data_IF_455576063762
#
_entry.id   IF_455576063762
#
_cell.length_a   1.000
_cell.length_b   1.000
_cell.length_c   1.000
_cell.angle_alpha   90.00
_cell.angle_beta   90.00
_cell.angle_gamma   90.00
#
_symmetry.space_group_name_H-M   'P 1'
#
loop_
_entity.id
_entity.type
_entity.pdbx_description
1 polymer ?
#
# COMPACT_ATOMS: atom_id res chain seq x y z
N UNK A 1 -18.18 1.64 23.05
CA UNK A 1 -18.79 0.50 21.38
C UNK A 1 -17.80 1.40 20.38
N UNK A 2 -17.74 2.53 19.96
CA UNK A 2 -17.64 3.16 18.63
C UNK A 2 -16.29 2.77 17.95
N UNK A 3 -14.81 2.77 19.26
CA UNK A 3 -13.58 2.17 19.66
C UNK A 3 -13.82 1.08 18.88
N UNK A 4 -14.07 0.11 19.69
CA UNK A 4 -13.92 -1.58 19.65
C UNK A 4 -14.93 -1.80 18.00
N UNK A 5 -16.06 -1.23 17.61
CA UNK A 5 -16.31 -1.45 16.41
C UNK A 5 -15.06 -1.34 15.29
N UNK A 6 -14.58 0.22 15.39
CA UNK A 6 -13.10 0.24 14.44
C UNK A 6 -12.18 -0.64 14.46
N UNK A 7 -11.79 -1.09 15.86
CA UNK A 7 -10.69 -2.41 15.74
C UNK A 7 -11.39 -3.35 15.57
N UNK A 8 -12.71 -3.82 15.56
CA UNK A 8 -13.07 -5.14 15.10
C UNK A 8 -13.19 -4.84 13.49
N UNK A 9 -13.64 -3.88 13.02
CA UNK A 9 -13.68 -3.79 11.19
C UNK A 9 -12.27 -3.95 10.98
N UNK A 10 -11.21 -3.68 11.68
CA UNK A 10 -9.60 -3.59 11.30
C UNK A 10 -9.16 -5.18 11.24
N UNK A 11 -9.90 -5.48 12.19
CA UNK A 11 -9.58 -6.82 12.78
C UNK A 11 -9.92 -7.83 11.28
N UNK A 12 -11.58 -7.71 11.23
CA UNK A 12 -12.61 -8.24 9.92
C UNK A 12 -11.85 -7.91 8.42
N UNK A 13 -11.40 -6.65 8.55
CA UNK A 13 -10.43 -6.77 7.72
C UNK A 13 -9.25 -7.79 7.29
N UNK A 14 -8.25 -7.52 8.00
CA UNK A 14 -6.66 -8.43 8.02
C UNK A 14 -7.37 -9.83 7.85
N UNK A 15 -8.05 -10.34 8.64
CA UNK A 15 -8.92 -11.75 8.35
C UNK A 15 -9.31 -11.90 6.94
N UNK A 16 -9.83 -10.94 6.48
CA UNK A 16 -10.94 -11.30 5.08
C UNK A 16 -9.10 -11.20 4.22
N UNK A 17 -8.62 -10.65 4.23
CA UNK A 17 -7.68 -10.28 3.28
C UNK A 17 -6.75 -11.64 3.27
N UNK A 18 -6.52 -12.36 4.29
CA UNK A 18 -5.79 -13.28 4.95
C UNK A 18 -6.18 -14.69 4.26
N UNK A 19 -7.85 -15.22 4.76
CA UNK A 19 -8.51 -15.62 3.64
C UNK A 19 -8.22 -15.66 2.52
N UNK A 20 -8.57 -14.65 1.96
CA UNK A 20 -8.26 -14.24 0.49
C UNK A 20 -6.94 -14.31 0.08
N UNK A 21 -5.84 -14.51 0.61
CA UNK A 21 -4.48 -14.79 -0.09
C UNK A 21 -4.10 -16.14 0.21
N UNK A 22 -4.50 -16.85 0.97
CA UNK A 22 -3.84 -17.78 0.82
C UNK A 22 -5.28 -19.37 0.19
N UNK A 23 -5.14 -19.53 -1.06
CA UNK A 23 -6.10 -20.64 -1.77
C UNK A 23 -5.61 -21.67 -2.10
N UNK A 24 -6.52 -22.36 -1.68
CA UNK A 24 -5.83 -24.31 -2.15
C UNK A 24 -5.21 -24.24 -2.87
N UNK A 25 -3.83 -25.15 -3.14
CA UNK A 25 -2.88 -24.86 -3.93
C UNK A 25 -1.61 -25.75 -3.79
N UNK A 26 -0.56 -26.05 -3.85
CA UNK A 26 0.33 -26.82 -3.75
C UNK A 26 1.60 -25.70 -3.95
N UNK A 27 1.82 -25.43 -2.19
CA UNK A 27 2.98 -23.96 -2.23
C UNK A 27 4.64 -24.37 -2.70
N UNK A 28 4.97 -23.38 -3.30
CA UNK A 28 6.41 -23.99 -3.37
C UNK A 28 7.45 -23.10 -2.96
N UNK A 29 7.24 -23.92 -1.52
CA UNK A 29 7.90 -22.85 0.16
C UNK A 29 9.31 -23.58 0.14
N UNK A 30 10.29 -22.97 1.04
CA UNK A 30 11.38 -23.48 1.65
C UNK A 30 12.30 -23.41 0.42
N UNK A 31 13.27 -23.74 0.21
CA UNK A 31 14.70 -23.14 -0.30
C UNK A 31 14.44 -22.80 -2.19
N UNK A 32 14.74 -21.26 -2.45
CA UNK A 32 14.95 -21.13 -3.53
C UNK A 32 16.28 -20.55 -4.01
N UNK A 33 17.09 -21.07 -5.12
CA UNK A 33 17.89 -20.44 -6.01
C UNK A 33 18.00 -18.97 -6.27
N UNK A 34 18.54 -17.79 -5.70
CA UNK A 34 18.94 -16.76 -6.25
C UNK A 34 19.65 -16.66 -6.88
N UNK A 35 19.59 -15.92 -8.46
CA UNK A 35 21.26 -15.38 -8.93
C UNK A 35 21.10 -14.14 -8.77
N UNK A 36 22.05 -13.88 -8.46
CA UNK A 36 22.41 -12.02 -8.50
C UNK A 36 23.08 -11.90 -9.77
N UNK A 37 22.71 -10.11 -10.19
CA UNK A 37 23.34 -9.67 -11.64
C UNK A 37 24.83 -10.05 -12.01
N UNK A 38 25.70 -9.67 -11.29
CA UNK A 38 26.60 -10.43 -11.05
C UNK A 38 27.15 -12.08 -11.34
N UNK A 39 26.05 -12.67 -11.34
CA UNK A 39 26.24 -13.94 -11.26
C UNK A 39 26.36 -14.92 -9.98
N UNK A 40 26.57 -13.99 -8.41
CA UNK A 40 26.21 -14.62 -7.48
C UNK A 40 25.26 -15.53 -7.44
N UNK A 41 25.42 -16.88 -6.73
CA UNK A 41 24.26 -17.85 -5.94
C UNK A 41 24.37 -17.82 -4.53
N UNK A 42 22.84 -17.23 -4.68
CA UNK A 42 22.16 -17.52 -3.31
C UNK A 42 21.08 -18.57 -2.87
N UNK A 43 21.02 -18.99 -2.14
CA UNK A 43 20.15 -20.38 -1.24
C UNK A 43 19.11 -19.22 -0.50
N UNK A 44 18.03 -18.74 -0.53
CA UNK A 44 16.94 -18.03 0.03
C UNK A 44 15.94 -18.89 0.28
N UNK A 45 15.08 -18.38 1.77
CA UNK A 45 14.07 -19.24 1.59
C UNK A 45 12.71 -18.02 1.63
N UNK A 46 11.92 -18.94 1.02
CA UNK A 46 10.57 -18.14 1.13
C UNK A 46 9.96 -18.50 2.43
N UNK A 47 8.93 -17.39 2.91
CA UNK A 47 9.08 -15.79 2.89
C UNK A 47 10.19 -15.17 2.59
N UNK A 48 10.85 -14.28 1.63
CA UNK A 48 11.59 -12.90 2.13
C UNK A 48 11.61 -12.06 1.23
N UNK A 49 12.57 -10.95 1.68
CA UNK A 49 12.61 -9.37 1.54
C UNK A 49 13.88 -9.28 1.75
N UNK A 50 14.76 -8.51 0.86
CA UNK A 50 15.98 -7.54 0.80
C UNK A 50 16.22 -6.00 0.27
N UNK A 51 16.42 -5.22 1.10
CA UNK A 51 17.25 -3.92 0.15
C UNK A 51 18.45 -4.17 -0.75
N UNK A 52 18.26 -4.50 -1.68
CA UNK A 52 19.73 -4.93 -2.58
C UNK A 52 20.54 -3.15 -3.40
N UNK A 53 21.71 -3.09 -3.42
CA UNK A 53 22.50 -2.27 -3.16
C UNK A 53 22.44 -2.54 -5.56
N UNK A 54 22.43 -3.45 -5.97
CA UNK A 54 22.75 -3.61 -7.46
C UNK A 54 21.66 -3.59 -8.28
N UNK A 55 21.29 -2.88 -8.74
CA UNK A 55 20.29 -2.49 -10.29
C UNK A 55 20.25 -3.88 -11.46
N UNK A 56 19.46 -4.83 -11.44
CA UNK A 56 19.91 -5.72 -12.74
C UNK A 56 18.63 -6.88 -12.71
N UNK A 57 19.21 -7.74 -13.26
CA UNK A 57 17.90 -8.73 -13.05
C UNK A 57 18.73 -10.30 -12.29
N UNK A 58 17.65 -10.30 -11.23
CA UNK A 58 17.71 -11.18 -10.23
C UNK A 58 17.07 -12.46 -10.81
N UNK A 59 17.62 -13.56 -11.09
CA UNK A 59 17.08 -14.81 -11.46
C UNK A 59 16.67 -16.11 -9.99
N UNK A 60 15.57 -16.00 -9.65
CA UNK A 60 15.28 -16.86 -9.12
C UNK A 60 14.44 -18.47 -9.29
N UNK A 61 15.04 -19.15 -8.64
CA UNK A 61 14.53 -20.61 -9.35
C UNK A 61 14.24 -21.63 -8.39
N UNK A 62 13.20 -22.42 -9.10
CA UNK A 62 12.79 -23.52 -8.04
C UNK A 62 12.18 -24.70 -8.67
N UNK A 63 12.86 -25.59 -8.54
CA UNK A 63 12.57 -27.12 -8.57
C UNK A 63 11.35 -27.88 -7.60
N UNK A 64 10.71 -28.63 -8.21
CA UNK A 64 9.32 -29.02 -7.69
C UNK A 64 8.63 -30.33 -8.49
N UNK A 65 8.35 -31.29 -7.94
CA UNK A 65 7.80 -32.25 -8.11
C UNK A 65 6.34 -32.16 -9.44
N UNK A 66 6.36 -33.61 -10.06
CA UNK A 66 5.02 -32.94 -10.74
C UNK A 66 3.58 -32.82 -9.36
N UNK A 67 2.97 -32.14 -10.07
CA UNK A 67 1.51 -31.41 -9.03
C UNK A 67 0.19 -31.40 -9.71
N UNK A 68 -0.43 -31.60 -9.55
CA UNK A 68 -1.70 -31.26 -10.14
C UNK A 68 -2.15 -29.98 -10.17
N UNK A 69 -2.51 -29.39 -11.40
CA UNK A 69 -2.89 -27.63 -11.54
C UNK A 69 -2.44 -27.44 -13.14
N UNK A 70 -2.94 -25.86 -13.25
CA UNK A 70 -3.18 -25.11 -15.12
C UNK A 70 -2.65 -24.20 -14.85
N UNK A 71 -2.34 -23.54 -13.40
CA UNK A 71 -1.95 -21.69 -13.23
C UNK A 71 -0.85 -21.97 -12.10
N UNK A 72 -0.12 -20.72 -12.38
CA UNK A 72 0.41 -20.19 -11.11
C UNK A 72 -0.19 -18.87 -10.63
N UNK A 73 -0.16 -19.29 -9.18
CA UNK A 73 -0.58 -17.51 -8.72
C UNK A 73 0.38 -17.22 -7.71
N UNK A 74 1.22 -15.65 -8.17
CA UNK A 74 2.18 -14.72 -7.50
C UNK A 74 1.42 -14.25 -6.18
N UNK A 75 1.97 -14.00 -5.35
CA UNK A 75 1.30 -13.32 -4.31
C UNK A 75 2.36 -12.57 -3.94
N UNK A 76 2.46 -10.56 -3.74
CA UNK A 76 3.24 -10.26 -2.87
C UNK A 76 5.20 -10.31 -3.69
N UNK A 77 5.35 -10.32 -4.80
CA UNK A 77 6.62 -10.21 -5.46
C UNK A 77 7.13 -9.10 -5.93
N UNK A 78 8.01 -8.53 -4.97
CA UNK A 78 8.88 -6.91 -4.71
C UNK A 78 9.67 -7.11 -6.28
N UNK A 79 9.32 -7.16 -7.32
CA UNK A 79 10.33 -6.15 -8.17
C UNK A 79 9.40 -5.46 -8.97
N UNK A 80 10.26 -5.24 -10.32
CA UNK A 80 9.22 -3.74 -11.20
C UNK A 80 9.07 -4.54 -12.35
N UNK A 81 9.27 -6.02 -12.98
CA UNK A 81 9.69 -6.14 -13.96
C UNK A 81 9.61 -7.35 -13.92
N UNK A 82 8.71 -8.71 -14.39
CA UNK A 82 9.14 -10.30 -14.03
C UNK A 82 9.05 -10.87 -15.39
N UNK A 83 9.60 -12.15 -15.50
CA UNK A 83 9.71 -12.79 -16.66
C UNK A 83 9.08 -14.17 -16.00
N UNK A 84 7.91 -14.89 -16.00
CA UNK A 84 7.51 -16.42 -15.79
C UNK A 84 7.91 -17.56 -16.33
N UNK A 85 8.98 -18.11 -16.22
CA UNK A 85 9.16 -19.55 -17.33
C UNK A 85 8.89 -20.86 -16.27
N UNK A 86 7.97 -21.41 -17.11
CA UNK A 86 8.21 -23.08 -16.53
C UNK A 86 8.80 -23.89 -17.64
N UNK A 87 9.81 -24.31 -16.81
CA UNK A 87 10.45 -25.35 -17.83
C UNK A 87 11.59 -25.23 -18.91
N UNK A 88 11.98 -23.98 -19.05
CA UNK A 88 12.37 -22.61 -20.13
C UNK A 88 11.54 -22.06 -20.75
N UNK A 89 10.17 -22.28 -20.66
CA UNK A 89 9.15 -22.02 -21.35
C UNK A 89 8.89 -20.48 -20.76
N UNK A 90 8.73 -19.42 -21.43
CA UNK A 90 8.48 -17.95 -21.30
C UNK A 90 6.60 -18.31 -20.98
N UNK A 91 5.92 -18.21 -20.03
CA UNK A 91 4.75 -18.02 -19.45
C UNK A 91 3.92 -16.81 -19.83
N UNK A 92 4.69 -15.74 -19.27
CA UNK A 92 4.45 -14.20 -19.08
C UNK A 92 5.20 -13.73 -18.79
N UNK A 93 4.97 -12.09 -19.22
CA UNK A 93 6.00 -10.92 -19.04
C UNK A 93 4.68 -9.67 -18.09
N UNK A 94 5.31 -9.19 -16.86
CA UNK A 94 4.40 -8.67 -16.33
C UNK A 94 5.40 -7.41 -15.80
N UNK A 95 4.72 -6.40 -15.60
CA UNK A 95 4.87 -4.85 -15.53
C UNK A 95 6.43 -4.28 -16.68
N UNK A 96 7.11 -3.61 -16.79
CA UNK A 96 8.69 -3.26 -16.77
C UNK A 96 9.91 -3.74 -17.08
N UNK A 97 9.70 -5.28 -17.63
CA UNK A 97 11.08 -5.29 -17.69
C UNK A 97 12.51 -4.80 -17.79
N UNK A 98 12.04 -3.85 -19.13
CA UNK A 98 13.05 -3.35 -19.47
C UNK A 98 13.77 -2.10 -18.73
N UNK A 99 12.81 -1.17 -18.32
CA UNK A 99 13.20 -0.16 -17.78
C UNK A 99 13.18 -0.19 -15.86
N UNK A 100 12.29 -1.19 -15.49
CA UNK A 100 12.17 -1.48 -14.23
C UNK A 100 11.53 -0.29 -13.43
N UNK A 101 10.26 0.45 -14.07
CA UNK A 101 9.41 1.13 -13.40
C UNK A 101 8.43 1.32 -13.53
N UNK A 102 7.74 -0.03 -13.32
CA UNK A 102 6.59 -0.34 -12.78
C UNK A 102 6.49 -0.63 -11.21
N UNK A 103 4.98 -0.63 -11.39
CA UNK A 103 4.47 -0.42 -9.72
C UNK A 103 3.37 -2.15 -9.66
N UNK A 104 4.27 -3.24 -9.68
CA UNK A 104 3.13 -4.57 -9.52
C UNK A 104 2.98 -5.59 -8.16
N UNK A 105 3.32 -4.87 -7.51
CA UNK A 105 3.29 -5.82 -5.95
C UNK A 105 2.64 -5.74 -5.36
N UNK A 106 1.35 -4.83 -5.50
CA UNK A 106 0.09 -4.85 -4.78
C UNK A 106 -1.05 -5.27 -5.76
N UNK A 107 -0.85 -6.30 -6.82
CA UNK A 107 -2.09 -7.12 -7.18
C UNK A 107 -1.14 -8.67 -7.17
N UNK A 108 -2.29 -9.38 -6.59
CA UNK A 108 -1.91 -11.45 -7.32
C UNK A 108 -2.03 -11.21 -8.82
N UNK A 109 -1.48 -11.65 -9.35
CA UNK A 109 -0.85 -12.30 -10.60
C UNK A 109 -1.22 -14.01 -10.61
N UNK A 110 -2.60 -14.15 -11.49
CA UNK A 110 -2.45 -15.48 -11.50
C UNK A 110 -2.46 -16.06 -13.39
N UNK A 111 -1.43 -17.00 -13.44
CA UNK A 111 -0.71 -17.50 -14.90
C UNK A 111 -0.87 -19.02 -15.64
N UNK A 112 -2.30 -18.94 -16.14
CA UNK A 112 -2.46 -20.43 -16.35
C UNK A 112 -1.37 -20.83 -17.77
N UNK A 113 -1.19 -21.99 -17.56
CA UNK A 113 -0.28 -22.68 -18.45
C UNK A 113 -0.80 -23.94 -19.05
N UNK A 114 -0.37 -24.69 -19.96
CA UNK A 114 -1.07 -26.04 -20.66
C UNK A 114 -0.58 -27.25 -19.47
N UNK A 115 -0.75 -27.52 -19.39
CA UNK A 115 -0.64 -28.78 -17.93
C UNK A 115 0.12 -30.02 -19.34
N UNK A 116 0.61 -30.04 -20.13
CA UNK A 116 1.38 -30.72 -20.79
C UNK A 116 2.39 -30.38 -20.87
N UNK A 117 3.38 -28.81 -19.97
CA UNK A 117 4.38 -28.46 -19.69
C UNK A 117 4.94 -29.45 -18.63
N UNK A 118 4.01 -29.77 -17.44
CA UNK A 118 4.22 -30.41 -16.60
C UNK A 118 5.28 -31.79 -16.65
N UNK A 119 6.47 -31.69 -15.83
CA UNK A 119 7.24 -33.32 -15.91
C UNK A 119 7.07 -33.85 -14.51
N UNK A 120 8.13 -35.07 -14.48
CA UNK A 120 8.39 -35.58 -12.79
C UNK A 120 8.80 -34.92 -12.50
N UNK A 121 10.00 -33.55 -12.20
CA UNK A 121 10.51 -32.89 -11.98
C UNK A 121 10.31 -31.51 -12.76
N UNK A 122 10.04 -30.53 -12.40
CA UNK A 122 9.94 -29.59 -12.86
C UNK A 122 10.50 -28.40 -12.47
N UNK A 123 10.92 -27.08 -13.06
CA UNK A 123 11.58 -25.77 -12.76
C UNK A 123 10.99 -24.64 -13.02
N UNK A 124 10.23 -24.07 -11.98
CA UNK A 124 10.00 -22.90 -12.45
C UNK A 124 10.90 -21.66 -11.66
N UNK A 125 10.81 -20.59 -12.88
CA UNK A 125 12.25 -19.42 -12.91
C UNK A 125 11.43 -17.94 -12.97
N UNK A 126 11.48 -17.02 -12.27
CA UNK A 126 11.20 -15.74 -12.21
C UNK A 126 12.33 -14.93 -12.28
N UNK A 127 12.51 -14.78 -13.53
CA UNK A 127 13.58 -13.29 -13.82
C UNK A 127 12.92 -11.94 -13.32
N UNK A 128 13.57 -11.89 -12.42
CA UNK A 128 12.87 -9.67 -11.83
C UNK A 128 13.80 -8.99 -12.26
N UNK A 129 13.57 -7.91 -12.57
CA UNK A 129 13.89 -6.15 -12.69
C UNK A 129 14.12 -5.94 -11.47
N UNK A 130 14.94 -5.69 -10.85
CA UNK A 130 15.36 -5.06 -9.85
C UNK A 130 16.11 -3.61 -9.93
N UNK A 131 15.35 -2.92 -8.94
CA UNK A 131 15.65 -1.41 -8.71
C UNK A 131 16.67 -1.11 -7.29
N UNK A 132 15.73 -1.69 -6.66
CA UNK A 132 16.37 -1.68 -4.89
C UNK A 132 15.99 -2.43 -3.72
N UNK A 133 14.83 -3.76 -4.18
CA UNK A 133 14.19 -4.51 -3.93
C UNK A 133 13.64 -5.60 -4.11
N UNK A 134 14.35 -6.70 -3.71
CA UNK A 134 13.70 -8.36 -4.11
C UNK A 134 13.26 -8.75 -3.28
N UNK A 135 12.27 -9.50 -3.44
CA UNK A 135 11.68 -10.66 -2.69
C UNK A 135 10.34 -11.15 -2.92
N UNK A 136 10.01 -11.94 -2.26
CA UNK A 136 8.50 -13.26 -2.70
C UNK A 136 8.67 -13.31 -1.08
N UNK A 137 7.53 -12.66 -0.85
CA UNK A 137 6.72 -12.27 0.28
C UNK A 137 5.79 -14.07 1.05
N UNK A 138 4.70 -14.55 -0.17
CA UNK A 138 4.07 -15.72 -0.39
C UNK A 138 4.90 -16.52 -1.02
N UNK A 139 5.00 -17.50 -0.90
CA UNK A 139 5.20 -18.69 -1.85
C UNK A 139 4.87 -18.87 -2.75
N UNK A 140 5.15 -18.92 -4.13
CA UNK A 140 4.10 -19.22 -5.76
C UNK A 140 3.36 -20.86 -4.86
N UNK A 141 1.92 -20.34 -5.69
CA UNK A 141 1.42 -22.09 -5.53
C UNK A 141 0.77 -22.26 -7.03
N UNK A 142 1.11 -23.17 -7.54
CA UNK A 142 0.44 -24.41 -8.22
C UNK A 142 -0.88 -24.86 -7.65
N UNK A 143 -2.17 -24.27 -9.09
CA UNK A 143 -3.39 -23.95 -8.56
C UNK A 143 -4.56 -24.07 -9.59
N UNK A 144 -5.52 -24.56 -9.07
CA UNK A 144 -6.46 -24.99 -10.67
C UNK A 144 -7.03 -23.91 -10.55
N UNK A 145 -7.01 -23.14 -12.17
CA UNK A 145 -7.28 -21.62 -12.23
C UNK A 145 -8.95 -21.77 -12.05
N UNK A 146 -9.52 -22.39 -12.55
CA UNK A 146 -11.24 -22.78 -12.50
C UNK A 146 -12.26 -22.74 -10.61
N UNK A 147 -10.95 -23.39 -9.73
CA UNK A 147 -11.22 -23.31 -8.35
C UNK A 147 -10.73 -22.23 -7.90
N UNK A 148 -9.68 -21.19 -8.33
CA UNK A 148 -9.05 -19.91 -7.92
C UNK A 148 -9.32 -18.26 -8.62
N UNK A 149 -9.76 -18.48 -9.72
CA UNK A 149 -9.68 -17.36 -10.52
C UNK A 149 -10.62 -16.10 -9.65
N UNK A 150 -12.24 -16.69 -9.31
CA UNK A 150 -13.20 -15.97 -8.54
C UNK A 150 -12.77 -15.20 -7.28
N UNK A 151 -11.72 -15.59 -6.53
CA UNK A 151 -10.99 -15.72 -5.25
C UNK A 151 -10.20 -14.63 -5.31
N UNK A 152 -9.16 -15.09 -6.53
CA UNK A 152 -8.21 -14.12 -6.96
C UNK A 152 -8.43 -12.63 -7.60
N UNK A 153 -10.20 -12.69 -8.14
CA UNK A 153 -10.41 -11.15 -8.88
C UNK A 153 -11.06 -10.67 -7.56
N UNK A 154 -11.41 -11.31 -7.21
CA UNK A 154 -12.12 -9.97 -5.47
C UNK A 154 -10.80 -9.53 -4.66
N UNK A 155 -9.73 -10.69 -4.21
CA UNK A 155 -8.52 -10.49 -3.83
C UNK A 155 -7.88 -9.22 -4.39
N UNK A 156 -7.77 -9.04 -5.91
CA UNK A 156 -7.00 -7.79 -6.52
C UNK A 156 -7.87 -6.57 -7.04
N UNK A 157 -9.41 -7.10 -6.56
CA UNK A 157 -10.23 -5.89 -6.55
C UNK A 157 -10.03 -4.91 -4.67
N UNK A 158 -9.76 -5.55 -3.60
CA UNK A 158 -9.49 -5.39 -2.28
C UNK A 158 -7.90 -4.72 -2.59
N UNK A 159 -7.15 -5.51 -2.47
CA UNK A 159 -6.00 -4.95 -2.88
C UNK A 159 -5.32 -3.92 -4.13
N UNK A 160 -6.21 -3.87 -4.90
CA UNK A 160 -5.85 -2.72 -5.94
C UNK A 160 -6.77 -1.93 -6.32
N UNK A 161 -7.94 -2.19 -6.72
CA UNK A 161 -9.39 -1.76 -7.59
C UNK A 161 -9.97 -0.36 -5.93
N UNK A 162 -9.64 -0.91 -5.02
CA UNK A 162 -10.26 -0.32 -3.76
C UNK A 162 -9.63 0.97 -3.88
N UNK A 163 -8.48 1.49 -4.04
CA UNK A 163 -7.72 2.28 -3.91
C UNK A 163 -8.25 3.49 -5.14
N UNK A 164 -8.67 2.62 -6.00
CA UNK A 164 -9.22 3.30 -6.92
C UNK A 164 -10.64 4.82 -6.53
N UNK A 165 -11.04 3.69 -5.78
CA UNK A 165 -12.56 4.20 -5.25
C UNK A 165 -12.24 4.98 -4.22
N UNK A 166 -11.71 4.87 -3.67
CA UNK A 166 -11.06 5.92 -2.19
C UNK A 166 -10.23 7.14 -3.29
N UNK A 167 -9.39 6.94 -3.79
CA UNK A 167 -9.07 7.99 -4.84
C UNK A 167 -10.68 9.11 -5.36
N UNK A 168 -11.38 8.58 -5.99
CA UNK A 168 -12.88 9.05 -6.64
C UNK A 168 -13.26 9.80 -5.24
N UNK A 169 -13.70 9.29 -4.25
CA UNK A 169 -14.49 9.35 -2.75
C UNK A 169 -13.77 10.60 -2.44
N UNK A 170 -12.30 10.14 -1.87
CA UNK A 170 -11.20 11.83 -1.39
C UNK A 170 -11.45 12.52 -2.26
N UNK A 171 -11.67 12.67 -3.64
CA UNK A 171 -11.92 14.29 -4.39
C UNK A 171 -12.80 14.25 -4.46
N UNK A 172 -14.16 13.93 -4.27
CA UNK A 172 -15.66 14.46 -4.63
C UNK A 172 -15.97 15.10 -3.08
N UNK A 173 -15.22 14.39 -2.08
CA UNK A 173 -15.33 14.97 -0.83
C UNK A 173 -14.56 16.35 -0.77
N UNK A 174 -13.46 16.56 -1.47
CA UNK A 174 -12.45 17.13 -1.26
C UNK A 174 -13.22 18.72 -1.73
N UNK A 175 -13.47 18.26 -2.93
CA UNK A 175 -14.59 19.40 -3.67
C UNK A 175 -15.52 20.18 -3.48
N UNK A 176 -16.17 18.81 -2.28
CA UNK A 176 -17.78 19.50 -1.65
C UNK A 176 -17.18 20.03 -0.26
N UNK A 177 -15.84 19.60 0.22
CA UNK A 177 -15.47 20.71 1.46
C UNK A 177 -14.84 21.66 0.86
N UNK A 178 -14.16 22.03 -0.02
CA UNK A 178 -13.63 23.34 -0.37
C UNK A 178 -14.87 24.21 -0.63
N UNK A 179 -15.68 24.00 -1.60
CA UNK A 179 -17.18 24.69 -1.66
C UNK A 179 -17.60 24.90 -0.63
N UNK A 180 -17.77 23.96 0.38
CA UNK A 180 -18.41 24.41 1.47
C UNK A 180 -17.82 25.36 2.26
N UNK A 181 -16.37 25.21 2.60
CA UNK A 181 -15.84 26.32 3.26
C UNK A 181 -15.27 27.27 2.85
N UNK A 182 -15.65 27.49 1.86
CA UNK A 182 -15.74 28.77 1.09
C UNK A 182 -17.29 29.60 0.60
N UNK A 183 -17.72 29.26 1.04
CA UNK A 183 -19.44 29.50 0.65
C UNK A 183 -20.51 29.67 1.85
N UNK A 184 -20.07 29.35 3.04
CA UNK A 184 -20.66 29.37 4.22
C UNK A 184 -20.01 30.38 5.13
N UNK A 185 -20.47 31.82 5.03
CA UNK A 185 -19.76 32.71 6.37
C UNK A 185 -19.89 32.29 7.39
N UNK A 186 -18.56 32.47 8.21
CA UNK A 186 -17.84 31.91 9.81
C UNK A 186 -16.58 31.68 9.65
N UNK A 187 -15.96 31.05 10.44
CA UNK A 187 -14.99 30.20 11.08
C UNK A 187 -15.06 28.97 10.45
N UNK A 188 -15.10 28.67 9.43
CA UNK A 188 -15.60 26.91 8.53
C UNK A 188 -13.45 26.72 7.76
N UNK A 189 -12.83 27.13 8.30
CA UNK A 189 -11.65 26.89 7.61
C UNK A 189 -11.09 25.47 7.98
N UNK A 190 -11.93 24.96 9.04
CA UNK A 190 -11.48 23.55 8.98
C UNK A 190 -11.78 23.03 8.02
N UNK A 191 -12.92 23.09 7.10
CA UNK A 191 -13.85 22.64 6.36
C UNK A 191 -11.97 22.41 4.57
N UNK A 192 -11.80 23.56 4.49
CA UNK A 192 -10.84 23.60 3.77
C UNK A 192 -9.40 23.28 3.91
N UNK A 193 -8.90 22.85 5.18
CA UNK A 193 -7.62 21.98 5.41
C UNK A 193 -7.90 20.58 5.60
N UNK A 194 -9.51 19.67 5.87
CA UNK A 194 -9.78 18.90 5.68
C UNK A 194 -10.18 18.48 4.08
N UNK A 195 -10.35 19.25 3.40
CA UNK A 195 -10.85 18.90 2.04
C UNK A 195 -9.63 19.03 1.25
N UNK A 196 -8.36 19.75 1.35
CA UNK A 196 -7.15 19.94 1.10
C UNK A 196 -6.26 18.21 1.01
N UNK A 197 -6.78 17.92 3.04
CA UNK A 197 -6.23 16.61 2.99
C UNK A 197 -6.48 15.52 2.10
N UNK A 198 -8.00 15.66 1.93
CA UNK A 198 -8.41 14.47 0.95
C UNK A 198 -8.04 14.27 -0.18
N UNK A 199 -7.69 15.83 -1.19
CA UNK A 199 -7.41 15.79 -2.21
C UNK A 199 -6.03 15.19 -2.13
N UNK A 200 -5.13 15.80 -1.60
CA UNK A 200 -3.45 15.26 -1.29
C UNK A 200 -3.44 13.97 -0.64
N UNK A 201 -4.89 13.74 -0.07
CA UNK A 201 -4.33 11.60 0.04
C UNK A 201 -4.56 11.33 -1.24
N UNK A 202 -5.98 11.37 -2.00
CA UNK A 202 -6.51 10.97 -3.19
C UNK A 202 -4.83 10.70 -4.25
N UNK A 203 -3.77 11.90 -4.19
CA UNK A 203 -2.94 11.85 -4.95
C UNK A 203 -1.64 10.53 -4.14
N UNK A 204 -1.56 10.83 -3.21
CA UNK A 204 -0.68 9.79 -2.18
C UNK A 204 -1.19 8.61 -2.99
N UNK A 205 -2.53 7.74 -3.15
CA UNK A 205 -3.18 6.67 -3.09
C UNK A 205 -2.21 6.05 -4.31
N UNK A 206 -2.09 6.77 -5.40
CA UNK A 206 -1.57 6.48 -6.67
C UNK A 206 -0.28 5.54 -6.49
N UNK A 207 0.82 5.65 -5.24
CA UNK A 207 1.71 4.71 -5.14
C UNK A 207 1.31 3.18 -4.63
N UNK A 208 -0.26 3.35 -4.78
CA UNK A 208 -0.52 1.64 -4.20
C UNK A 208 -1.71 1.16 -5.48
N UNK A 209 -1.29 1.92 -6.70
CA UNK A 209 -1.84 1.34 -7.59
C UNK A 209 -0.95 0.80 -8.68
N UNK A 210 -1.70 -0.20 -9.49
CA UNK A 210 -0.98 -0.53 -10.58
C UNK A 210 -0.58 0.02 -11.36
N UNK A 211 0.63 -0.09 -11.94
CA UNK A 211 1.17 0.85 -13.11
C UNK A 211 2.10 -0.47 -13.89
N UNK A 212 2.00 -0.33 -15.45
CA UNK A 212 2.65 -0.65 -15.94
C UNK A 212 4.28 -0.10 -16.41
N UNK A 213 4.59 1.38 -15.80
CA UNK A 213 5.52 2.01 -16.14
C UNK A 213 5.53 3.45 -15.90
N UNK A 214 6.70 3.80 -15.10
CA UNK A 214 6.68 5.50 -14.41
C UNK A 214 7.95 5.91 -16.04
N UNK A 215 7.96 5.39 -17.06
CA UNK A 215 9.35 5.60 -17.98
C UNK A 215 10.64 5.77 -17.38
N UNK A 216 11.24 6.51 -17.30
CA UNK A 216 12.71 6.18 -16.38
C UNK A 216 12.80 5.84 -15.27
N UNK A 217 13.91 6.22 -14.45
CA UNK A 217 14.06 5.61 -13.06
C UNK A 217 13.94 6.86 -11.98
N UNK A 218 15.02 7.84 -12.85
CA UNK A 218 14.22 9.74 -12.33
C UNK A 218 13.21 10.12 -12.26
N UNK A 219 12.39 9.50 -13.39
CA UNK A 219 10.79 9.82 -13.05
C UNK A 219 10.26 8.84 -11.93
N UNK A 220 10.66 7.92 -11.83
CA UNK A 220 10.25 6.78 -10.63
C UNK A 220 10.12 7.55 -9.15
N UNK A 221 12.03 7.71 -9.13
CA UNK A 221 12.11 8.38 -8.16
C UNK A 221 11.20 9.54 -7.72
N UNK A 222 11.28 10.33 -8.51
CA UNK A 222 10.57 12.14 -8.88
C UNK A 222 8.96 11.93 -8.53
N UNK A 223 8.39 10.70 -8.83
CA UNK A 223 6.64 9.96 -8.71
C UNK A 223 6.83 9.63 -7.38
N UNK A 224 7.74 9.03 -6.43
CA UNK A 224 7.66 8.52 -5.42
C UNK A 224 7.90 9.36 -4.26
N UNK A 225 8.81 10.39 -4.44
CA UNK A 225 8.89 11.49 -3.35
C UNK A 225 7.86 12.50 -3.74
N UNK A 226 7.06 12.40 -4.90
CA UNK A 226 5.67 13.24 -5.14
C UNK A 226 4.52 12.57 -4.16
N UNK A 227 4.11 11.56 -4.27
CA UNK A 227 3.39 10.77 -3.59
C UNK A 227 3.17 10.57 -2.45
N UNK A 228 4.67 10.41 -1.70
CA UNK A 228 5.11 10.36 -0.67
C UNK A 228 5.10 11.68 0.26
N UNK A 229 5.45 12.89 -0.22
CA UNK A 229 5.07 13.94 0.54
C UNK A 229 3.57 14.69 0.38
N UNK A 230 2.82 14.38 -1.07
CA UNK A 230 1.71 14.33 -0.39
C UNK A 230 0.61 13.88 0.21
N UNK A 231 0.99 12.62 0.73
CA UNK A 231 0.85 11.87 2.35
C UNK A 231 0.90 12.37 2.99
N UNK A 232 2.04 12.78 3.00
CA UNK A 232 2.66 14.20 4.71
C UNK A 232 1.90 15.00 4.70
N UNK A 233 1.79 16.01 3.45
CA UNK A 233 1.13 17.21 3.43
C UNK A 233 -0.21 17.07 4.30
N UNK A 234 -1.24 15.87 3.55
CA UNK A 234 -2.34 15.47 3.75
C UNK A 234 -2.42 15.24 4.84
N UNK A 235 -2.08 14.46 5.81
CA UNK A 235 -1.94 14.12 7.30
C UNK A 235 -1.85 15.47 8.20
N UNK A 236 -0.84 15.95 7.63
CA UNK A 236 -0.77 17.54 8.18
C UNK A 236 -1.74 17.95 8.51
N UNK A 237 -2.19 18.40 7.56
CA UNK A 237 -3.99 19.47 6.89
C UNK A 237 -4.61 18.98 7.61
N UNK A 238 -4.74 17.71 7.57
CA UNK A 238 -6.08 16.61 8.30
C UNK A 238 -5.98 16.48 9.99
N UNK A 239 -4.80 17.05 10.88
CA UNK A 239 -4.19 16.98 11.92
C UNK A 239 -4.36 18.23 12.28
N UNK A 240 -4.20 19.44 11.39
CA UNK A 240 -4.95 21.12 11.71
C UNK A 240 -6.28 21.26 11.20
N UNK A 241 -7.23 20.35 10.03
CA UNK A 241 -8.65 20.50 10.20
C UNK A 241 -9.25 19.86 11.39
N UNK A 242 -8.50 19.00 11.74
CA UNK A 242 -9.48 18.42 12.93
C UNK A 242 -8.77 19.10 14.37
N UNK A 243 -8.24 19.60 14.54
CA UNK A 243 -7.73 20.59 15.53
C UNK A 243 -8.08 21.92 15.74
N UNK A 244 -8.68 22.42 14.64
CA UNK A 244 -9.81 24.22 14.75
C UNK A 244 -10.95 23.15 14.58
N UNK A 245 -11.72 22.17 14.26
CA UNK A 245 -12.37 21.59 14.36
C UNK A 245 -13.49 21.27 15.96
N UNK A 246 -12.10 20.68 16.59
CA UNK A 246 -12.09 20.09 18.40
C UNK A 246 -11.97 21.38 19.13
N UNK A 247 -11.18 22.55 18.42
CA UNK A 247 -11.08 23.80 19.62
C UNK A 247 -9.76 23.38 20.11
N UNK A 248 -8.80 22.65 19.94
CA UNK A 248 -7.53 22.42 20.34
C UNK A 248 -6.71 23.52 20.37
N UNK A 249 -5.54 23.73 21.39
CA UNK A 249 -4.60 24.53 21.38
C UNK A 249 -3.80 24.57 19.95
N UNK A 250 -3.70 25.76 19.23
CA UNK A 250 -2.90 25.63 17.99
C UNK A 250 -1.42 25.01 18.11
N UNK A 251 -0.83 25.26 19.42
CA UNK A 251 0.71 25.32 18.81
C UNK A 251 1.15 23.88 18.78
N UNK A 252 0.17 22.70 19.13
CA UNK A 252 0.75 21.10 19.09
C UNK A 252 0.43 20.69 17.56
N UNK A 253 -0.29 21.25 16.85
CA UNK A 253 -1.15 21.20 16.01
C UNK A 253 -0.36 21.38 14.57
N UNK A 254 0.23 22.71 15.29
CA UNK A 254 1.58 23.26 14.13
C UNK A 254 2.54 23.02 14.25
N UNK A 255 2.85 22.02 15.52
CA UNK A 255 4.74 21.06 15.64
C UNK A 255 3.62 20.41 14.82
N UNK A 256 3.21 19.32 14.65
CA UNK A 256 3.20 18.35 13.68
C UNK A 256 2.96 19.18 12.06
N UNK A 257 2.51 19.92 12.04
CA UNK A 257 2.36 20.07 10.63
C UNK A 257 3.86 20.60 9.88
N UNK A 258 4.39 21.36 10.88
CA UNK A 258 5.74 21.90 10.93
C UNK A 258 7.09 20.56 10.46
N UNK A 259 6.98 19.19 11.65
CA UNK A 259 7.45 18.59 11.36
C UNK A 259 7.27 17.78 9.91
N UNK A 260 5.90 17.65 9.43
CA UNK A 260 5.85 17.12 8.48
C UNK A 260 6.33 18.05 7.13
N UNK A 261 6.39 19.36 7.40
CA UNK A 261 6.49 19.97 5.96
C UNK A 261 8.09 19.55 6.04
N UNK A 262 8.86 19.68 7.43
CA UNK A 262 9.87 19.62 7.29
C UNK A 262 10.96 18.33 6.61
N UNK A 263 9.99 17.72 6.91
CA UNK A 263 10.23 16.17 6.50
C UNK A 263 9.86 16.14 4.87
N UNK A 264 8.98 16.80 4.26
CA UNK A 264 8.93 16.93 2.49
C UNK A 264 10.08 17.73 2.31
N UNK A 265 10.19 18.62 2.97
CA UNK A 265 11.87 19.70 2.04
C UNK A 265 12.87 18.37 2.45
N UNK A 266 13.12 17.38 3.52
CA UNK A 266 14.21 16.60 3.47
C UNK A 266 13.81 15.39 2.44
N UNK A 267 12.91 14.78 1.68
CA UNK A 267 12.74 13.86 1.13
C UNK A 267 13.02 14.35 -0.24
N UNK A 268 12.56 15.98 -0.35
CA UNK A 268 13.28 16.24 -2.26
C UNK A 268 15.15 16.50 -2.07
N UNK A 269 15.32 16.57 -0.69
CA UNK A 269 16.95 15.79 -0.77
C UNK A 269 17.63 15.25 -1.20
N UNK A 270 17.28 13.64 -1.28
CA UNK A 270 17.15 12.71 -1.25
C UNK A 270 17.57 12.63 -2.58
N UNK A 271 19.37 12.24 -3.28
CA UNK A 271 19.38 11.87 -4.35
C UNK A 271 19.18 10.31 -5.14
N UNK A 272 18.98 9.64 -4.89
CA UNK A 272 18.35 8.31 -5.83
C UNK A 272 17.41 7.12 -4.75
N UNK A 273 16.86 6.32 -5.39
CA UNK A 273 16.11 5.41 -4.53
C UNK A 273 16.32 4.65 -3.55
N UNK A 274 17.63 4.08 -3.76
CA UNK A 274 17.86 3.03 -3.06
C UNK A 274 17.70 4.18 -1.17
N UNK A 275 18.48 5.15 -1.24
CA UNK A 275 18.86 5.69 -0.01
C UNK A 275 16.64 6.31 -0.07
N UNK A 276 16.12 6.52 -0.68
CA UNK A 276 15.01 7.12 -0.62
C UNK A 276 13.96 6.14 -0.06
N UNK A 277 14.24 4.41 -0.32
CA UNK A 277 13.70 3.68 0.46
C UNK A 277 14.33 3.22 2.16
N UNK A 278 15.83 3.61 2.42
CA UNK A 278 15.92 3.05 3.31
C UNK A 278 15.43 4.14 4.31
N UNK A 279 15.44 5.71 3.80
CA UNK A 279 14.60 6.58 4.57
C UNK A 279 13.05 7.09 5.30
N UNK A 280 12.59 5.88 4.19
CA UNK A 280 10.51 5.52 3.74
C UNK A 280 10.56 5.37 5.44
N UNK A 281 11.22 4.75 5.92
CA UNK A 281 10.52 4.55 7.50
C UNK A 281 10.84 5.31 8.30
N UNK A 282 11.50 6.37 8.39
CA UNK A 282 11.52 7.60 9.09
C UNK A 282 10.30 8.37 8.60
N UNK A 283 9.72 8.45 7.29
CA UNK A 283 8.30 9.72 7.15
C UNK A 283 7.40 8.07 7.58
N UNK A 284 7.10 7.09 7.74
CA UNK A 284 5.99 5.95 8.14
C UNK A 284 6.39 6.18 9.50
N UNK A 285 7.69 6.68 10.04
CA UNK A 285 7.00 6.56 11.61
C UNK A 285 6.22 8.31 11.83
N UNK A 286 6.37 9.28 11.14
CA UNK A 286 6.38 10.66 10.91
C UNK A 286 4.19 10.35 11.04
N UNK A 287 4.09 9.35 9.82
CA UNK A 287 2.99 9.77 9.54
C UNK A 287 2.23 8.42 10.66
N UNK A 288 2.70 7.97 11.52
CA UNK A 288 2.04 7.51 12.90
C UNK A 288 2.05 8.43 14.09
N UNK A 289 3.22 8.82 13.78
CA UNK A 289 3.22 9.65 14.74
C UNK A 289 1.78 10.70 15.03
N UNK A 290 1.65 11.30 13.70
CA UNK A 290 0.60 11.73 13.20
C UNK A 290 -0.84 11.13 13.52
N UNK A 291 -0.82 9.80 13.03
CA UNK A 291 -2.34 9.33 12.56
C UNK A 291 -2.58 9.23 14.54
N UNK A 292 -1.75 8.78 15.66
CA UNK A 292 -1.89 8.51 17.02
C UNK A 292 -2.27 10.22 17.49
N UNK A 293 -1.45 11.07 17.11
CA UNK A 293 -2.16 12.11 17.55
C UNK A 293 -3.43 12.74 17.18
N UNK A 294 -3.85 12.74 15.93
CA UNK A 294 -5.35 12.37 15.42
C UNK A 294 -6.53 11.69 16.25
N UNK A 295 -6.25 10.64 16.64
CA UNK A 295 -6.97 9.60 17.34
C UNK A 295 -6.90 10.15 18.77
N UNK A 296 -6.05 10.79 19.56
CA UNK A 296 -5.65 11.42 20.59
C UNK A 296 -6.73 11.87 20.89
N UNK A 297 -6.48 13.67 20.14
CA UNK A 297 -7.60 14.99 19.81
C UNK A 297 -8.87 14.18 19.83
N UNK A 298 -9.41 13.11 19.12
CA UNK A 298 -10.45 12.72 18.75
C UNK A 298 -11.71 12.42 20.13
N UNK A 299 -10.81 11.27 20.37
CA UNK A 299 -10.65 10.85 22.12
C UNK A 299 -11.11 12.32 23.07
N UNK A 300 -9.79 12.91 23.25
CA UNK A 300 -9.72 13.83 24.23
C UNK A 300 -10.84 14.79 24.28
N UNK A 301 -11.60 14.99 22.95
CA UNK A 301 -12.94 16.08 22.83
C UNK A 301 -14.29 15.31 22.26
N UNK A 302 -14.00 13.64 22.67
CA UNK A 302 -15.33 13.28 23.06
C UNK A 302 -16.05 13.43 21.77
N UNK A 303 -15.36 13.89 20.53
CA UNK A 303 -16.07 13.66 18.55
C UNK A 303 -16.60 12.46 18.65
N UNK A 304 -17.60 11.96 19.04
CA UNK A 304 -18.26 10.60 19.05
C UNK A 304 -18.31 9.99 17.52
N UNK A 305 -18.23 10.43 16.81
CA UNK A 305 -19.06 10.51 15.07
C UNK A 305 -17.21 9.87 14.88
N UNK A 306 -16.10 10.85 14.46
CA UNK A 306 -14.54 10.21 14.52
C UNK A 306 -14.08 9.30 15.23
N UNK A 307 -14.47 8.57 15.92
CA UNK A 307 -13.53 8.00 17.08
C UNK A 307 -13.77 6.62 16.12
N UNK A 308 -14.45 6.05 15.35
CA UNK A 308 -14.79 4.88 14.58
C UNK A 308 -13.56 5.17 13.80
N UNK A 309 -13.19 5.90 12.73
CA UNK A 309 -12.75 5.90 11.78
C UNK A 309 -11.17 6.31 11.99
N UNK A 310 -11.16 7.74 12.86
CA UNK A 310 -9.73 7.66 13.61
C UNK A 310 -9.10 6.65 13.96
N UNK A 311 -9.96 5.79 14.73
CA UNK A 311 -8.99 4.37 15.29
C UNK A 311 -8.88 3.19 14.57
N UNK A 312 -10.14 3.42 13.08
CA UNK A 312 -9.52 2.38 12.41
C UNK A 312 -8.56 2.76 11.09
N UNK A 313 -8.45 4.09 11.20
CA UNK A 313 -6.85 4.74 10.37
C UNK A 313 -5.77 4.63 11.11
N UNK A 314 -5.89 5.12 12.62
CA UNK A 314 -4.42 4.59 13.41
C UNK A 314 -3.78 3.36 13.68
N UNK A 315 -5.16 2.40 13.31
CA UNK A 315 -4.66 1.31 13.62
C UNK A 315 -4.21 0.21 11.93
N UNK A 316 -4.69 1.07 11.25
CA UNK A 316 -4.33 0.23 9.62
C UNK A 316 -2.65 1.47 9.40
N UNK A 317 -2.50 2.67 9.82
CA UNK A 317 -1.09 3.18 9.69
C UNK A 317 -0.16 2.13 10.50
N UNK A 318 -0.89 1.90 11.43
CA UNK A 318 0.55 1.46 12.54
C UNK A 318 0.41 0.06 12.51
N UNK A 319 -0.87 -0.72 11.99
CA UNK A 319 -0.16 -1.99 11.36
C UNK A 319 0.96 -1.78 10.02
N UNK A 320 0.64 -1.70 9.28
CA UNK A 320 2.04 -0.76 7.69
C UNK A 320 2.80 -1.08 8.36
N UNK A 321 3.76 -0.14 9.45
CA UNK A 321 4.58 0.60 9.55
C UNK A 321 4.95 -1.00 10.85
N UNK A 322 4.57 -1.58 11.34
CA UNK A 322 4.69 -3.05 11.92
C UNK A 322 5.10 -3.69 10.83
N UNK A 323 4.45 -3.67 10.06
CA UNK A 323 4.49 -5.08 9.29
C UNK A 323 6.13 -4.64 8.42
N UNK A 324 6.12 -3.51 7.98
CA UNK A 324 7.41 -3.13 7.44
C UNK A 324 9.03 -3.44 8.54
N UNK A 325 8.51 -3.00 9.76
CA UNK A 325 9.82 -3.26 10.75
C UNK A 325 10.11 -4.86 11.27
N UNK A 326 9.08 -5.28 11.31
CA UNK A 326 9.25 -6.68 11.32
C UNK A 326 9.56 -7.64 10.04
N UNK A 327 9.17 -7.16 8.63
CA UNK A 327 9.36 -7.95 7.99
C UNK A 327 7.80 -8.90 7.26
N UNK A 328 6.69 -8.63 8.39
CA UNK A 328 5.62 -9.57 8.42
C UNK A 328 4.90 -8.87 6.87
N UNK A 329 4.50 -10.62 6.45
CA UNK A 329 4.24 -10.10 5.11
C UNK A 329 2.58 -10.43 4.90
N UNK A 330 2.37 -9.35 5.60
CA UNK A 330 0.74 -8.25 5.62
C UNK A 330 0.41 -7.96 3.68
N UNK A 331 -0.53 -7.74 3.93
CA UNK A 331 -1.17 -7.06 2.52
C UNK A 331 -1.29 -5.83 3.06
N UNK A 332 -0.44 -4.94 2.35
CA UNK A 332 -0.66 -3.40 2.78
C UNK A 332 -2.16 -2.58 2.81
N UNK A 333 -2.58 -2.22 4.12
CA UNK A 333 -3.84 -1.69 4.34
C UNK A 333 -4.01 0.02 4.63
N UNK A 334 -3.08 1.02 4.53
CA UNK A 334 -3.10 1.78 4.87
C UNK A 334 -4.03 2.73 4.14
N UNK A 335 -4.33 2.33 2.88
CA UNK A 335 -5.55 2.83 1.86
C UNK A 335 -6.63 3.02 2.41
N UNK A 336 -7.33 1.93 2.95
CA UNK A 336 -8.42 1.55 3.71
C UNK A 336 -8.32 2.44 4.89
N UNK A 337 -7.32 2.77 5.73
CA UNK A 337 -7.39 3.55 6.71
C UNK A 337 -7.91 5.23 5.71
N UNK A 338 -7.13 5.62 4.58
CA UNK A 338 -8.08 6.70 3.89
C UNK A 338 -8.93 6.70 3.94
N UNK A 339 -9.62 5.75 3.40
CA UNK A 339 -10.84 5.52 2.88
C UNK A 339 -11.81 5.83 3.91
N UNK A 340 -11.82 4.70 5.26
CA UNK A 340 -12.68 5.58 5.91
C UNK A 340 -12.31 6.50 6.67
N UNK A 341 -11.37 6.93 6.55
CA UNK A 341 -11.02 8.28 7.39
C UNK A 341 -12.21 9.51 6.47
N UNK A 342 -11.94 9.30 5.35
CA UNK A 342 -12.52 10.11 4.35
C UNK A 342 -14.19 10.02 4.68
N UNK A 343 -14.53 8.90 4.39
CA UNK A 343 -16.27 8.41 4.90
C UNK A 343 -16.42 8.73 6.26
N UNK A 344 -15.88 9.00 6.94
CA UNK A 344 -15.68 8.96 8.47
C UNK A 344 -15.85 10.66 8.77
N UNK A 345 -15.10 11.43 8.08
CA UNK A 345 -15.04 12.83 8.24
C UNK A 345 -16.44 13.61 7.61
N UNK A 346 -16.76 13.04 5.88
CA UNK A 346 -17.90 13.81 5.68
C UNK A 346 -19.32 13.23 6.35
N UNK A 347 -19.16 12.04 7.10
CA UNK A 347 -20.57 11.30 7.92
C UNK A 347 -20.29 12.74 8.81
N UNK A 348 -18.92 13.00 9.62
CA UNK A 348 -19.11 13.99 10.99
C UNK A 348 -19.59 15.36 10.48
N UNK A 349 -19.15 15.86 9.29
CA UNK A 349 -19.56 16.77 8.47
C UNK A 349 -21.32 16.87 8.29
N UNK A 350 -21.50 15.74 7.88
CA UNK A 350 -23.50 15.88 7.29
C UNK A 350 -23.85 16.31 8.83
N UNK A 351 -23.80 15.68 9.86
CA UNK A 351 -23.97 16.00 11.21
C UNK A 351 -23.92 17.44 11.65
N UNK A 352 -22.75 17.67 12.08
CA UNK A 352 -22.63 18.79 12.05
C UNK A 352 -23.09 20.14 11.54
N UNK A 353 -23.33 19.70 9.96
CA UNK A 353 -24.36 20.55 9.24
C UNK A 353 -26.11 20.12 9.37
N UNK A 354 -26.31 19.36 9.79
CA UNK A 354 -27.99 19.81 10.91
C UNK A 354 -27.95 20.00 12.06
N UNK A 355 -26.51 19.94 12.65
CA UNK A 355 -26.77 20.66 14.25
C UNK A 355 -26.87 22.31 14.21
N UNK A 356 -25.96 22.98 12.85
CA UNK A 356 -26.43 24.47 12.31
C UNK A 356 -27.60 24.79 11.50
N UNK A 357 -28.02 24.32 10.78
CA UNK A 357 -28.64 24.47 10.43
C UNK A 357 -30.44 23.56 10.60
#
# INVERSE_FOLDING_TARGET
>A
MRFLLGLAAFFLLIILLEVLSNPNGIELSGKWKLVHPDGEVELVETPFYKIVNTLGTYRAVKTFSYCEGDAIMLLGVYNRGMRIYLNGILLKEIGDFESGTANIWNLSHLIRFDKKLLKDTNTLTLDMKIVYDVGIQRAPLIVKYTAVSWRNSILNFFISDIYLLAMGGGIILGVVLLVFGFSVPGDHVHFVYIATASLLSSIFLLEFVYRETTGSIDSLLLFEKATLATGLVAIAFLVLGVSKFVGTKKKFSSLIFTSNLSGVIFIFSIPNLITFKKMQIVYDLLFVISAITLAIMVFKYRKKYLIFSTTFFAATILYSVIAELTGIQGIYISGYGVLIASLGFGIALIENYRDIY
#
